data_IF_577056576886
#
_entry.id   IF_577056576886
#
_cell.length_a   1.000
_cell.length_b   1.000
_cell.length_c   1.000
_cell.angle_alpha   90.00
_cell.angle_beta   90.00
_cell.angle_gamma   90.00
#
_symmetry.space_group_name_H-M   'P 1'
#
loop_
_entity.id
_entity.type
_entity.pdbx_description
1 polymer ?
#
# COMPACT_ATOMS: atom_id res chain seq x y z
N UNK A 1 39.42 15.44 -17.39
CA UNK A 1 38.60 14.99 -18.01
C UNK A 1 38.04 14.07 -17.36
N UNK A 2 37.27 15.26 -16.04
CA UNK A 2 36.32 14.70 -15.37
C UNK A 2 34.94 14.48 -16.32
N UNK A 3 34.96 13.09 -16.39
CA UNK A 3 32.99 13.12 -16.93
C UNK A 3 32.57 13.29 -15.51
N UNK A 4 31.61 14.56 -16.17
CA UNK A 4 30.40 14.86 -15.30
C UNK A 4 29.26 13.78 -15.61
N UNK A 5 29.00 12.93 -14.79
CA UNK A 5 27.65 11.69 -14.83
C UNK A 5 26.87 12.75 -14.83
N UNK A 6 26.39 13.06 -16.09
CA UNK A 6 24.95 13.18 -16.55
C UNK A 6 23.92 12.23 -15.93
N UNK A 7 23.61 12.98 -14.96
CA UNK A 7 22.11 12.39 -14.13
C UNK A 7 21.23 12.86 -14.94
N UNK A 8 21.14 11.78 -16.22
CA UNK A 8 19.74 11.79 -16.95
C UNK A 8 19.18 10.20 -16.62
N UNK A 9 18.82 11.00 -15.52
CA UNK A 9 17.89 9.04 -14.71
C UNK A 9 16.63 10.20 -15.30
N UNK A 10 16.04 9.62 -16.05
CA UNK A 10 14.70 9.82 -17.34
C UNK A 10 13.73 8.90 -16.27
N UNK A 11 13.03 9.56 -15.84
CA UNK A 11 11.57 9.04 -14.71
C UNK A 11 11.40 7.65 -15.01
N UNK A 12 11.22 7.29 -16.74
CA UNK A 12 10.60 5.79 -17.00
C UNK A 12 11.96 4.92 -16.28
N UNK A 13 13.33 5.23 -16.53
CA UNK A 13 14.19 4.52 -16.39
C UNK A 13 14.32 4.18 -14.68
N UNK A 14 13.89 5.14 -13.65
CA UNK A 14 13.72 5.19 -12.01
C UNK A 14 12.82 4.23 -12.08
N UNK A 15 11.72 4.04 -12.61
CA UNK A 15 10.75 3.34 -12.55
C UNK A 15 10.67 1.94 -12.66
N UNK A 16 11.20 1.64 -14.05
CA UNK A 16 12.00 0.23 -14.14
C UNK A 16 13.31 -0.15 -13.29
N UNK A 17 14.52 0.52 -12.81
CA UNK A 17 14.95 0.10 -11.66
C UNK A 17 14.03 -0.42 -10.27
N UNK A 18 13.10 0.47 -9.55
CA UNK A 18 11.97 0.39 -8.80
C UNK A 18 11.66 -1.44 -8.84
N UNK A 19 10.86 -1.56 -9.98
CA UNK A 19 10.56 -2.81 -10.68
C UNK A 19 11.13 -3.93 -10.34
N UNK A 20 12.64 -3.51 -11.16
CA UNK A 20 13.52 -4.53 -10.86
C UNK A 20 14.05 -4.98 -9.43
N UNK A 21 14.38 -3.90 -8.82
CA UNK A 21 14.29 -4.13 -7.20
C UNK A 21 12.98 -4.92 -6.50
N UNK A 22 12.20 -4.59 -6.70
CA UNK A 22 11.09 -5.18 -6.00
C UNK A 22 10.69 -6.61 -6.76
N UNK A 23 11.04 -7.01 -8.04
CA UNK A 23 11.13 -8.24 -8.45
C UNK A 23 12.12 -9.46 -7.27
N UNK A 24 13.18 -8.66 -7.64
CA UNK A 24 14.47 -9.37 -6.46
C UNK A 24 13.86 -9.54 -5.38
N UNK A 25 13.37 -8.83 -4.23
CA UNK A 25 13.39 -9.06 -3.35
C UNK A 25 12.40 -10.65 -2.86
N UNK A 26 10.96 -10.33 -3.92
CA UNK A 26 9.73 -11.27 -4.07
C UNK A 26 10.61 -12.18 -4.70
N UNK A 27 11.64 -12.77 -5.27
CA UNK A 27 12.05 -13.50 -5.88
C UNK A 27 11.26 -13.94 -8.03
N UNK A 28 10.54 -13.61 -7.96
CA UNK A 28 9.69 -13.40 -9.40
C UNK A 28 8.58 -12.21 -9.43
N UNK A 29 8.65 -12.21 -10.75
CA UNK A 29 6.91 -11.41 -11.10
C UNK A 29 5.87 -11.14 -10.25
N UNK A 30 5.53 -13.18 -10.78
CA UNK A 30 4.14 -13.29 -9.71
C UNK A 30 4.10 -13.12 -8.46
N UNK A 31 5.58 -13.34 -7.68
CA UNK A 31 5.30 -13.10 -6.25
C UNK A 31 5.02 -11.33 -6.01
N UNK A 32 5.75 -10.56 -6.96
CA UNK A 32 5.54 -9.14 -6.28
C UNK A 32 4.37 -8.62 -6.88
N UNK A 33 3.81 -8.93 -7.94
CA UNK A 33 2.52 -8.69 -8.29
C UNK A 33 1.34 -9.27 -7.31
N UNK A 34 1.75 -10.52 -6.67
CA UNK A 34 0.88 -10.88 -5.75
C UNK A 34 0.74 -10.16 -4.01
N UNK A 35 2.26 -9.73 -3.38
CA UNK A 35 2.83 -8.65 -2.79
C UNK A 35 1.43 -7.28 -2.92
N UNK A 36 1.69 -6.80 -4.39
CA UNK A 36 1.43 -5.23 -4.34
C UNK A 36 -0.59 -5.36 -4.45
N UNK A 37 -1.51 -6.23 -4.70
CA UNK A 37 -2.45 -6.67 -5.03
C UNK A 37 -3.00 -7.05 -3.28
N UNK A 38 -2.10 -7.49 -2.41
CA UNK A 38 -2.33 -7.84 -1.01
C UNK A 38 -2.17 -6.82 -0.29
N UNK A 39 -1.41 -5.94 -1.05
CA UNK A 39 -1.03 -4.10 -0.01
C UNK A 39 -2.31 -3.60 -0.55
N UNK A 40 -2.54 -3.53 -1.96
CA UNK A 40 -3.59 -2.39 -2.47
C UNK A 40 -5.28 -3.28 -1.94
N UNK A 41 -5.33 -4.21 -1.29
CA UNK A 41 -6.45 -4.60 -0.64
C UNK A 41 -6.41 -4.28 0.74
N UNK A 42 -5.29 -4.19 1.44
CA UNK A 42 -4.93 -3.87 3.07
C UNK A 42 -5.20 -2.15 2.81
N UNK A 43 -4.82 -1.22 2.08
CA UNK A 43 -5.16 -0.11 1.61
C UNK A 43 -6.08 0.25 1.64
N UNK A 44 -6.82 -0.55 0.57
CA UNK A 44 -8.33 0.00 0.58
C UNK A 44 -9.45 -0.10 1.72
N UNK A 45 -8.98 -1.39 2.34
CA UNK A 45 -9.58 -1.58 3.55
C UNK A 45 -9.47 -0.48 4.96
N UNK A 46 -8.18 -0.07 5.00
CA UNK A 46 -7.93 1.02 5.80
C UNK A 46 -8.50 2.27 5.10
N UNK A 47 -8.73 2.29 4.06
CA UNK A 47 -9.03 3.72 3.27
C UNK A 47 -10.68 4.10 4.08
N UNK A 48 -11.69 3.09 3.99
CA UNK A 48 -12.72 2.62 3.99
C UNK A 48 -13.53 3.42 5.65
N UNK A 49 -12.36 2.54 6.42
CA UNK A 49 -12.04 3.06 7.89
C UNK A 49 -11.31 4.48 8.64
N UNK A 50 -11.23 5.04 7.73
CA UNK A 50 -10.09 6.31 7.52
C UNK A 50 -10.83 7.22 7.51
N UNK A 51 -11.94 6.94 6.53
CA UNK A 51 -13.12 7.99 5.99
C UNK A 51 -14.01 8.44 7.19
N UNK A 52 -13.81 9.16 7.99
CA UNK A 52 -15.08 9.76 9.07
C UNK A 52 -16.17 9.88 8.23
N UNK A 53 -17.12 9.44 8.91
CA UNK A 53 -18.14 9.54 7.85
C UNK A 53 -19.19 10.57 8.05
N UNK A 54 -18.30 11.85 9.36
CA UNK A 54 -18.78 12.35 10.16
C UNK A 54 -19.39 12.27 11.56
N UNK A 55 -19.31 12.83 12.61
CA UNK A 55 -19.78 12.90 13.78
C UNK A 55 -21.25 13.51 13.70
N UNK A 56 -22.56 12.48 13.43
CA UNK A 56 -23.55 12.70 13.68
C UNK A 56 -24.13 12.41 14.98
N UNK A 57 -24.20 13.61 15.75
CA UNK A 57 -24.53 13.63 17.11
C UNK A 57 -25.10 12.82 17.50
N UNK A 58 -24.87 11.44 18.30
CA UNK A 58 -25.29 10.10 18.90
C UNK A 58 -25.30 8.72 18.00
N UNK A 59 -25.38 8.88 16.94
CA UNK A 59 -24.64 7.87 15.91
C UNK A 59 -23.00 7.69 15.48
N UNK A 60 -22.09 7.00 16.41
CA UNK A 60 -21.11 6.38 15.94
C UNK A 60 -21.29 6.02 14.72
N UNK A 61 -20.20 6.37 13.77
CA UNK A 61 -20.14 5.46 12.24
C UNK A 61 -20.27 4.26 12.56
N UNK A 62 -21.32 3.39 12.16
CA UNK A 62 -21.69 2.15 11.66
C UNK A 62 -20.60 1.66 11.41
N UNK A 63 -19.99 0.76 11.84
CA UNK A 63 -18.69 0.03 11.33
C UNK A 63 -17.01 0.50 11.99
N UNK A 64 -17.42 1.88 12.10
CA UNK A 64 -15.47 1.99 13.06
C UNK A 64 -15.49 1.41 14.18
N UNK A 65 -16.34 0.96 14.63
CA UNK A 65 -15.89 -0.08 16.30
C UNK A 65 -15.38 -1.29 15.77
N UNK A 66 -14.02 -2.01 16.51
CA UNK A 66 -13.91 -3.12 16.22
C UNK A 66 -14.62 -4.17 16.50
N UNK A 67 -14.73 -5.09 16.47
CA UNK A 67 -15.55 -6.39 16.89
C UNK A 67 -15.07 -6.86 17.86
N UNK A 68 -15.74 -6.83 19.24
CA UNK A 68 -15.71 -7.02 20.65
C UNK A 68 -14.75 -8.27 20.53
N UNK A 69 -13.88 -8.83 21.07
CA UNK A 69 -13.19 -10.21 21.11
C UNK A 69 -14.55 -11.17 21.51
N UNK A 70 -14.51 -11.95 20.68
CA UNK A 70 -15.58 -13.29 21.38
C UNK A 70 -15.42 -13.95 22.93
N UNK A 71 -15.93 -13.50 23.25
CA UNK A 71 -16.53 -14.11 24.55
C UNK A 71 -16.38 -15.62 24.40
N UNK A 72 -15.40 -16.19 24.64
CA UNK A 72 -15.82 -17.82 24.66
C UNK A 72 -16.33 -18.24 26.01
N UNK A 73 -17.62 -18.89 26.23
CA UNK A 73 -17.79 -19.44 27.22
C UNK A 73 -17.38 -20.83 27.37
#
# INVERSE_FOLDING_TARGET
MTAERLEDTDPQTEIECEIDDLIAEHGSERAAIRALLHDMTVLLADADRSVSRGFLRGLFSYGARPPAPDEEP
#
